data_IF_293020228818
#
_entry.id   IF_293020228818
#
_cell.length_a   1.000
_cell.length_b   1.000
_cell.length_c   1.000
_cell.angle_alpha   90.00
_cell.angle_beta   90.00
_cell.angle_gamma   90.00
#
_symmetry.space_group_name_H-M   'P 1'
#
loop_
_entity.id
_entity.type
_entity.pdbx_description
1 polymer ?
#
# COMPACT_ATOMS: atom_id res chain seq x y z
N UNK A 1 -4.80 -11.61 -27.42
CA UNK A 1 -3.69 -10.14 -27.48
C UNK A 1 -2.64 -10.52 -26.31
N UNK A 2 -1.75 -11.12 -26.30
CA UNK A 2 -0.58 -11.27 -25.48
C UNK A 2 -0.38 -10.03 -25.16
N UNK A 3 -0.16 -10.14 -23.35
CA UNK A 3 -0.50 -9.10 -22.57
C UNK A 3 1.14 -8.79 -22.74
N UNK A 4 1.73 -7.52 -22.26
CA UNK A 4 2.91 -7.17 -21.86
C UNK A 4 3.35 -7.41 -20.16
N UNK A 5 3.78 -8.33 -19.92
CA UNK A 5 4.42 -8.92 -18.76
C UNK A 5 4.83 -7.40 -18.26
N UNK A 6 5.50 -7.33 -17.81
CA UNK A 6 5.94 -5.98 -17.34
C UNK A 6 4.63 -5.08 -17.32
N UNK A 7 3.85 -4.63 -17.84
CA UNK A 7 2.48 -4.11 -17.56
C UNK A 7 1.58 -5.15 -16.54
N UNK A 8 1.22 -6.04 -16.48
CA UNK A 8 0.84 -7.03 -15.97
C UNK A 8 1.71 -7.24 -14.51
N UNK A 9 2.59 -7.13 -14.01
CA UNK A 9 3.75 -7.02 -13.28
C UNK A 9 3.32 -5.74 -12.58
N UNK A 10 3.46 -4.26 -12.96
CA UNK A 10 3.39 -3.64 -12.55
C UNK A 10 1.69 -3.37 -12.15
N UNK A 11 0.92 -3.56 -12.85
CA UNK A 11 -0.81 -3.89 -12.25
C UNK A 11 -0.53 -4.82 -10.60
N UNK A 12 0.09 -5.86 -10.46
CA UNK A 12 0.06 -6.60 -9.68
C UNK A 12 0.98 -5.90 -8.45
N UNK A 13 1.85 -4.93 -8.76
CA UNK A 13 2.96 -4.02 -7.72
C UNK A 13 1.76 -3.34 -7.34
N UNK A 14 0.96 -2.57 -8.16
CA UNK A 14 -0.05 -1.33 -7.40
C UNK A 14 -0.84 -2.29 -6.46
N UNK A 15 -1.96 -3.28 -7.36
CA UNK A 15 -2.40 -4.03 -6.40
C UNK A 15 -2.10 -4.22 -4.98
N UNK A 16 -0.54 -4.85 -4.90
CA UNK A 16 -0.43 -4.88 -3.56
C UNK A 16 0.02 -4.22 -2.47
N UNK A 17 0.55 -3.04 -3.50
CA UNK A 17 0.76 -1.53 -2.69
C UNK A 17 -0.46 -1.15 -1.70
N UNK A 18 -1.84 -0.84 -2.17
CA UNK A 18 -2.91 -1.08 -1.68
C UNK A 18 -3.57 -2.03 -1.13
N UNK A 19 -3.47 -3.09 -0.86
CA UNK A 19 -3.05 -4.25 0.27
C UNK A 19 -2.26 -3.82 1.42
N UNK A 20 -1.07 -3.48 0.76
CA UNK A 20 0.02 -2.87 2.48
C UNK A 20 -0.92 -1.69 2.64
N UNK A 21 -1.34 -1.06 2.11
CA UNK A 21 -2.03 0.36 2.84
C UNK A 21 -2.71 -0.04 4.01
N UNK A 22 -3.70 -0.93 3.27
CA UNK A 22 -4.99 -1.09 3.87
C UNK A 22 -4.75 -1.77 5.35
N UNK A 23 -3.89 -2.57 4.81
CA UNK A 23 -3.26 -3.97 6.43
C UNK A 23 -2.18 -2.83 7.30
N UNK A 24 -1.13 -2.09 6.63
CA UNK A 24 -0.56 -1.18 7.56
C UNK A 24 -1.85 0.19 8.03
N UNK A 25 -2.50 -0.02 7.55
CA UNK A 25 -3.57 1.24 8.19
C UNK A 25 -4.45 0.57 9.42
N UNK A 26 -4.93 -0.78 9.56
CA UNK A 26 -5.61 -1.92 9.93
C UNK A 26 -4.58 -2.10 11.10
N UNK A 27 -3.37 -2.27 10.90
CA UNK A 27 -2.50 -2.65 11.78
C UNK A 27 -2.05 -1.40 13.10
N UNK A 28 -1.96 -0.20 12.24
CA UNK A 28 -1.63 0.77 13.06
C UNK A 28 -2.76 1.26 14.26
N UNK A 29 -4.09 1.14 13.70
CA UNK A 29 -5.02 1.07 14.48
C UNK A 29 -5.50 0.25 16.04
N UNK A 30 -5.02 -1.60 15.49
CA UNK A 30 -4.68 -2.25 16.57
C UNK A 30 -3.86 -1.99 17.33
N UNK A 31 -2.60 -1.49 16.90
CA UNK A 31 -1.31 -1.54 17.49
C UNK A 31 -1.89 -0.18 18.69
N UNK A 32 -2.45 0.92 18.28
CA UNK A 32 -2.97 2.23 19.32
C UNK A 32 -4.18 2.08 20.02
N UNK A 33 -4.96 0.74 19.94
CA UNK A 33 -6.62 0.45 20.39
C UNK A 33 -7.16 1.40 20.01
N UNK A 34 -7.03 1.75 18.40
CA UNK A 34 -8.20 2.66 18.06
C UNK A 34 -9.40 1.20 17.60
N UNK A 35 -10.71 2.32 17.66
CA UNK A 35 -11.41 1.60 16.95
C UNK A 35 -11.04 0.72 15.46
N UNK A 36 -11.31 -0.56 15.29
CA UNK A 36 -10.93 -1.15 14.62
C UNK A 36 -11.39 -2.51 14.37
N UNK A 37 -11.84 -3.07 13.28
CA UNK A 37 -12.63 -4.28 12.44
C UNK A 37 -11.41 -5.55 12.35
N UNK A 38 -11.41 -6.56 13.42
CA UNK A 38 -10.68 -7.67 13.50
C UNK A 38 -10.45 -8.35 12.44
N UNK A 39 -11.76 -8.54 11.71
CA UNK A 39 -12.36 -9.28 10.53
C UNK A 39 -11.65 -8.88 9.49
N UNK A 40 -11.46 -7.10 9.34
CA UNK A 40 -10.97 -6.50 8.40
C UNK A 40 -9.52 -6.73 8.24
N UNK A 41 -8.84 -6.61 9.35
CA UNK A 41 -7.23 -7.12 9.14
C UNK A 41 -7.07 -8.03 8.43
N UNK A 42 -7.43 -9.39 9.31
CA UNK A 42 -7.30 -10.56 8.67
C UNK A 42 -7.80 -10.90 7.29
N UNK A 43 -8.94 -10.43 6.92
CA UNK A 43 -8.88 -10.17 5.19
C UNK A 43 -8.15 -9.83 4.49
N UNK A 44 -7.74 -8.61 4.53
CA UNK A 44 -6.70 -8.01 4.10
C UNK A 44 -5.58 -8.50 4.24
N UNK A 45 -4.75 -8.85 5.03
CA UNK A 45 -3.74 -9.94 5.20
C UNK A 45 -3.74 -11.39 4.17
N UNK A 46 -5.10 -12.06 4.33
CA UNK A 46 -5.46 -12.95 3.26
C UNK A 46 -4.95 -12.66 1.92
N UNK A 47 -6.08 -11.45 1.62
CA UNK A 47 -5.36 -10.51 -0.01
C UNK A 47 -4.49 -10.59 -0.06
N UNK A 48 -3.49 -9.97 0.27
CA UNK A 48 -2.29 -9.21 0.66
C UNK A 48 -1.31 -10.74 0.60
N UNK A 49 -1.22 -11.64 1.30
CA UNK A 49 -0.65 -12.94 1.04
C UNK A 49 -0.51 -13.61 -0.25
N UNK A 50 -2.35 -13.55 -0.05
CA UNK A 50 -2.55 -14.87 -1.43
C UNK A 50 -1.83 -13.57 -2.96
N UNK A 51 -2.02 -12.54 -2.71
CA UNK A 51 -1.39 -11.66 -3.80
C UNK A 51 0.32 -12.09 -4.29
N UNK A 52 0.99 -11.58 -3.31
CA UNK A 52 2.29 -11.68 -2.92
C UNK A 52 2.88 -13.28 -3.20
N UNK A 53 1.90 -14.34 -3.07
CA UNK A 53 2.41 -15.66 -3.69
C UNK A 53 2.52 -15.81 -4.45
N UNK A 54 1.73 -15.03 -5.82
CA UNK A 54 1.45 -14.93 -6.93
C UNK A 54 2.64 -14.00 -7.40
N UNK A 55 3.54 -13.49 -7.27
CA UNK A 55 4.15 -12.66 -7.81
C UNK A 55 5.39 -14.10 -8.48
N UNK A 56 6.16 -14.55 -7.67
CA UNK A 56 6.82 -15.70 -7.54
C UNK A 56 6.94 -16.68 -8.96
N UNK A 57 5.79 -17.00 -9.22
CA UNK A 57 5.08 -17.80 -10.21
C UNK A 57 5.10 -17.08 -11.12
N UNK A 58 4.24 -16.02 -11.62
CA UNK A 58 4.74 -15.14 -12.28
C UNK A 58 5.79 -14.38 -13.14
N UNK A 59 6.78 -14.34 -12.16
CA UNK A 59 8.00 -13.41 -12.26
C UNK A 59 9.00 -15.03 -13.35
N UNK A 60 8.44 -16.04 -13.14
CA UNK A 60 8.65 -17.60 -13.51
C UNK A 60 8.49 -17.51 -15.10
N UNK A 61 6.87 -17.77 -15.03
CA UNK A 61 5.68 -17.69 -16.05
C UNK A 61 6.18 -16.60 -16.76
N UNK A 62 6.07 -15.63 -16.66
CA UNK A 62 5.72 -14.16 -17.51
C UNK A 62 4.15 -14.03 -17.97
N UNK A 63 3.34 -14.92 -17.66
CA UNK A 63 1.99 -14.63 -17.98
C UNK A 63 1.33 -15.17 -16.90
N UNK A 64 -0.39 -15.14 -16.48
CA UNK A 64 -0.93 -15.22 -15.47
C UNK A 64 -2.25 -16.67 -16.55
N UNK A 65 -2.02 -17.26 -15.67
CA UNK A 65 -3.00 -18.37 -16.08
C UNK A 65 -4.74 -17.94 -15.65
N UNK A 66 -5.62 -18.43 -16.22
CA UNK A 66 -7.15 -17.55 -16.32
C UNK A 66 -7.63 -17.60 -14.27
N UNK A 67 -6.87 -19.09 -14.12
CA UNK A 67 -7.45 -19.24 -12.69
C UNK A 67 -6.86 -17.99 -11.45
N UNK A 68 -4.98 -17.50 -12.07
CA UNK A 68 -4.84 -15.97 -11.26
C UNK A 68 -5.34 -15.09 -11.99
N UNK A 69 -5.76 -14.78 -12.90
CA UNK A 69 -6.84 -13.58 -13.75
C UNK A 69 -7.54 -13.44 -12.85
N UNK A 70 -8.69 -14.16 -12.56
CA UNK A 70 -10.15 -14.34 -12.38
C UNK A 70 -9.76 -14.11 -10.57
N UNK A 71 -8.33 -14.71 -9.96
CA UNK A 71 -8.50 -14.34 -8.69
C UNK A 71 -7.64 -12.81 -8.24
N UNK A 72 -7.23 -12.33 -9.06
CA UNK A 72 -6.97 -10.86 -8.92
C UNK A 72 -7.94 -10.27 -9.46
N UNK A 73 -8.55 -10.17 -9.99
CA UNK A 73 -10.16 -9.51 -10.09
C UNK A 73 -10.72 -9.55 -9.18
N UNK A 74 -11.21 -10.70 -8.66
CA UNK A 74 -11.85 -10.99 -7.22
C UNK A 74 -11.09 -9.85 -6.02
N UNK A 75 -9.66 -9.82 -5.90
CA UNK A 75 -8.73 -9.26 -5.00
C UNK A 75 -9.37 -7.50 -5.35
N UNK A 76 -9.26 -7.14 -6.41
CA UNK A 76 -9.34 -6.03 -7.10
C UNK A 76 -10.74 -5.29 -6.71
N UNK A 77 -11.42 -5.99 -6.96
CA UNK A 77 -13.03 -6.00 -6.00
C UNK A 77 -13.09 -5.81 -4.74
N UNK A 78 -12.56 -6.30 -4.05
CA UNK A 78 -12.62 -6.41 -3.10
C UNK A 78 -11.73 -5.11 -2.44
N UNK A 79 -10.18 -4.85 -2.39
CA UNK A 79 -10.07 -3.62 -2.61
C UNK A 79 -10.85 -2.74 -2.81
N UNK A 80 -11.17 -2.55 -3.80
CA UNK A 80 -11.98 -1.58 -4.15
C UNK A 80 -13.03 -1.23 -3.07
N UNK A 81 -13.27 -2.10 -2.72
CA UNK A 81 -14.63 -2.12 -1.79
C UNK A 81 -14.19 -1.49 -0.27
N UNK A 82 -13.27 -2.33 0.21
CA UNK A 82 -12.24 -1.74 1.32
C UNK A 82 -11.96 -0.06 1.28
N UNK A 83 -11.25 0.36 0.12
CA UNK A 83 -11.23 1.49 0.07
C UNK A 83 -12.21 2.78 0.13
N UNK A 84 -13.25 2.09 -0.15
CA UNK A 84 -14.61 3.31 -0.45
C UNK A 84 -14.48 3.71 0.83
N UNK A 85 -14.46 2.75 2.40
CA UNK A 85 -14.63 2.93 3.19
C UNK A 85 -13.57 3.45 4.09
N UNK A 86 -12.16 3.67 3.50
CA UNK A 86 -11.06 3.77 4.12
C UNK A 86 -10.72 4.91 5.09
N UNK A 87 -11.31 6.37 3.71
CA UNK A 87 -11.32 7.68 4.22
C UNK A 87 -12.93 7.95 5.62
N UNK A 88 -12.56 8.12 6.71
CA UNK A 88 -13.38 8.84 7.42
C UNK A 88 -13.64 10.68 7.24
N UNK A 89 -14.91 10.41 8.08
CA UNK A 89 -15.44 11.89 7.48
C UNK A 89 -14.74 12.22 8.87
N UNK A 90 -14.11 14.14 8.82
CA UNK A 90 -13.87 15.09 10.06
C UNK A 90 -14.64 15.29 10.90
N UNK A 91 -13.93 15.67 12.00
CA UNK A 91 -12.41 15.31 12.04
C UNK A 91 -11.83 14.21 12.43
N UNK A 92 -10.61 13.90 11.93
CA UNK A 92 -10.43 12.46 12.93
C UNK A 92 -9.05 13.20 13.69
N UNK A 93 -8.72 12.39 14.24
CA UNK A 93 -7.72 12.16 15.46
C UNK A 93 -6.42 12.49 15.18
N UNK A 94 -5.00 12.56 15.83
CA UNK A 94 -4.09 12.40 15.45
C UNK A 94 -3.19 11.08 15.48
N UNK A 95 -3.65 10.26 15.90
CA UNK A 95 -3.48 8.78 16.55
C UNK A 95 -3.75 7.87 14.75
N UNK A 96 -4.85 8.68 14.45
CA UNK A 96 -5.90 8.31 12.94
C UNK A 96 -5.06 8.46 11.56
N UNK A 97 -4.56 9.96 12.29
CA UNK A 97 -3.95 10.95 10.84
C UNK A 97 -2.61 10.41 10.60
N UNK A 98 -1.88 9.77 11.66
CA UNK A 98 -0.91 8.83 11.83
C UNK A 98 -1.16 7.65 11.11
N UNK A 99 -2.05 6.77 11.40
CA UNK A 99 -2.43 5.40 10.48
C UNK A 99 -2.56 5.79 8.67
N UNK A 100 -2.73 7.04 8.71
CA UNK A 100 -3.10 7.13 7.25
C UNK A 100 -1.66 7.75 6.26
N UNK A 101 -1.35 8.70 7.03
CA UNK A 101 0.28 8.78 6.57
C UNK A 101 1.36 7.47 6.77
N UNK A 102 1.07 7.11 7.57
CA UNK A 102 2.30 5.66 7.91
C UNK A 102 1.72 4.54 6.65
N UNK A 103 0.34 4.02 6.76
CA UNK A 103 -0.03 3.05 5.55
C UNK A 103 -0.02 3.78 3.86
N UNK A 104 0.10 5.12 3.48
CA UNK A 104 0.65 5.53 2.64
C UNK A 104 1.79 5.57 2.28
N UNK A 105 3.15 5.64 3.49
CA UNK A 105 4.34 5.50 2.86
C UNK A 105 4.46 4.33 2.94
N UNK A 106 3.96 2.90 3.74
CA UNK A 106 4.22 1.81 3.86
C UNK A 106 3.92 1.08 1.97
N UNK A 107 2.87 1.71 1.54
CA UNK A 107 2.52 1.02 0.27
C UNK A 107 3.33 2.02 -0.86
N UNK A 108 3.94 3.18 -0.68
CA UNK A 108 4.54 4.08 -1.51
C UNK A 108 5.68 3.20 -1.92
N UNK A 109 6.45 2.73 -0.42
CA UNK A 109 7.81 2.52 -0.51
C UNK A 109 7.58 0.51 -0.83
N UNK A 110 6.69 -0.14 -0.68
CA UNK A 110 6.52 -1.38 -1.53
C UNK A 110 6.26 -1.39 -2.87
N UNK A 111 5.41 -0.32 -3.66
CA UNK A 111 5.21 0.26 -5.17
C UNK A 111 7.04 0.26 -5.40
N UNK A 112 7.52 0.93 -5.02
CA UNK A 112 8.79 1.84 -5.12
C UNK A 112 10.46 0.41 -5.34
N UNK A 113 9.74 -0.54 -4.25
CA UNK A 113 10.75 -1.78 -4.32
C UNK A 113 10.16 -2.60 -5.27
N UNK A 114 8.73 -2.57 -5.47
CA UNK A 114 8.35 -3.61 -6.37
C UNK A 114 8.97 -3.32 -7.99
N UNK A 115 8.76 -1.84 -8.33
CA UNK A 115 9.44 -1.09 -9.47
C UNK A 115 10.84 -1.82 -9.33
N UNK A 116 11.30 -1.39 -8.66
CA UNK A 116 13.56 -1.34 -8.74
C UNK A 116 13.23 -2.87 -9.07
N UNK A 117 12.31 -4.18 -8.39
CA UNK A 117 12.18 -5.60 -8.96
C UNK A 117 11.98 -6.32 -10.20
N UNK A 118 11.06 -4.94 -10.40
CA UNK A 118 10.48 -5.36 -12.01
C UNK A 118 11.81 -5.24 -13.04
N UNK A 119 12.55 -4.00 -12.42
CA UNK A 119 14.05 -3.82 -13.78
C UNK A 119 14.71 -5.11 -13.19
N UNK A 120 14.94 -5.72 -12.36
CA UNK A 120 15.95 -7.13 -12.16
C UNK A 120 15.41 -7.97 -12.81
N UNK A 121 13.55 -8.86 -12.47
CA UNK A 121 13.29 -9.49 -13.04
C UNK A 121 13.17 -9.76 -14.86
N UNK A 122 12.63 -7.96 -15.44
CA UNK A 122 12.63 -8.19 -16.78
C UNK A 122 14.14 -7.44 -17.63
N UNK A 123 15.11 -7.22 -17.00
CA UNK A 123 16.67 -6.79 -17.42
C UNK A 123 15.84 -5.68 -18.05
N UNK A 124 15.52 -4.53 -18.05
CA UNK A 124 14.90 -3.71 -17.84
C UNK A 124 15.78 -2.53 -17.17
N UNK A 125 16.67 -1.20 -17.46
CA UNK A 125 16.89 -0.07 -16.87
C UNK A 125 15.29 0.51 -15.93
N UNK A 126 16.28 1.13 -14.58
CA UNK A 126 15.09 1.39 -13.56
C UNK A 126 15.54 2.87 -13.51
N UNK A 127 15.33 4.26 -13.33
CA UNK A 127 15.81 5.48 -12.93
C UNK A 127 16.07 5.07 -11.39
N UNK A 128 17.38 5.81 -11.54
CA UNK A 128 18.38 5.82 -10.30
C UNK A 128 17.48 6.06 -8.77
N UNK A 129 16.45 7.37 -9.57
CA UNK A 129 15.59 7.97 -8.43
C UNK A 129 14.73 6.79 -7.86
N UNK A 130 14.00 6.04 -8.11
CA UNK A 130 13.93 4.87 -7.21
C UNK A 130 14.81 3.91 -6.33
N UNK A 131 15.97 3.69 -6.89
CA UNK A 131 16.80 3.53 -5.93
C UNK A 131 17.19 4.16 -4.79
N UNK A 132 17.31 5.79 -4.79
CA UNK A 132 17.37 6.92 -4.13
C UNK A 132 16.64 6.88 -3.38
N UNK A 133 14.92 6.72 -3.36
CA UNK A 133 13.93 6.54 -2.74
C UNK A 133 13.51 5.41 -1.84
N UNK A 134 14.53 4.72 -1.69
CA UNK A 134 14.55 3.30 -0.85
C UNK A 134 14.71 3.88 0.41
N UNK A 135 16.10 4.74 0.45
CA UNK A 135 16.76 5.45 1.91
C UNK A 135 15.64 6.26 2.23
N UNK A 136 14.55 7.31 1.82
CA UNK A 136 13.61 8.12 1.65
C UNK A 136 12.17 7.54 2.30
N UNK A 137 12.20 6.39 1.94
CA UNK A 137 11.00 5.68 2.29
C UNK A 137 11.23 5.18 3.98
N UNK A 138 12.48 4.44 3.71
CA UNK A 138 12.93 3.69 4.94
C UNK A 138 13.16 4.84 6.12
N UNK A 139 13.50 5.57 6.26
CA UNK A 139 13.60 6.67 7.28
C UNK A 139 12.21 6.98 7.76
N UNK A 140 11.32 7.31 6.86
CA UNK A 140 9.97 7.81 6.93
C UNK A 140 9.15 6.91 7.99
N UNK A 141 8.93 5.30 7.13
CA UNK A 141 8.36 4.45 7.59
C UNK A 141 9.31 3.92 9.21
N UNK A 142 10.43 4.37 9.35
CA UNK A 142 11.04 4.15 10.66
C UNK A 142 10.26 5.72 11.89
N UNK A 143 10.28 6.46 11.00
CA UNK A 143 9.61 7.35 11.62
C UNK A 143 8.48 7.39 12.18
N UNK A 144 7.52 6.83 11.76
CA UNK A 144 6.15 6.34 12.13
C UNK A 144 6.58 5.33 12.70
N UNK A 145 6.99 4.26 12.59
CA UNK A 145 7.15 3.29 13.99
C UNK A 145 7.55 4.13 15.33
N UNK A 146 8.61 5.25 15.06
CA UNK A 146 9.05 5.33 16.11
C UNK A 146 7.80 6.33 17.06
N UNK A 147 6.80 7.03 16.42
CA UNK A 147 6.05 7.90 16.84
C UNK A 147 4.64 6.58 17.34
N UNK A 148 4.47 5.85 16.69
CA UNK A 148 3.36 4.59 17.33
C UNK A 148 4.05 3.78 18.60
N UNK A 149 5.57 3.93 18.34
CA UNK A 149 5.91 3.15 19.74
C UNK A 149 5.86 4.01 21.05
N UNK A 150 5.95 5.37 21.18
CA UNK A 150 5.64 6.59 21.37
C UNK A 150 4.59 6.57 22.28
N UNK A 151 3.30 6.23 21.71
CA UNK A 151 2.38 6.62 21.56
C UNK A 151 1.89 5.17 22.79
N UNK A 152 2.40 4.30 22.20
CA UNK A 152 1.63 2.75 22.74
C UNK A 152 2.39 3.00 24.33
N UNK A 153 3.15 3.39 24.81
CA UNK A 153 4.29 3.66 25.64
C UNK A 153 3.95 4.30 26.42
N UNK A 154 2.50 5.74 26.36
CA UNK A 154 2.17 7.04 26.90
C UNK A 154 3.42 7.58 26.96
N UNK A 155 4.52 7.98 26.17
CA UNK A 155 5.07 9.16 25.73
C UNK A 155 5.04 10.18 25.60
N UNK A 156 5.22 11.28 25.32
CA UNK A 156 4.73 12.70 24.72
C UNK A 156 5.49 12.43 23.22
N UNK A 157 4.94 13.13 22.55
CA UNK A 157 5.50 13.05 20.95
C UNK A 157 5.90 14.82 20.98
N UNK A 158 7.45 15.06 20.15
CA UNK A 158 7.77 16.59 20.49
C UNK A 158 6.93 17.30 19.12
N UNK A 159 6.45 18.48 19.69
CA UNK A 159 5.89 19.09 18.23
C UNK A 159 5.77 19.24 17.19
N UNK A 160 7.00 19.62 16.78
CA UNK A 160 7.14 19.48 15.32
C UNK A 160 6.85 17.98 14.64
N UNK A 161 7.58 16.79 15.73
CA UNK A 161 6.76 15.37 15.32
C UNK A 161 5.29 15.69 14.34
N UNK A 162 4.55 16.21 15.62
CA UNK A 162 3.12 16.50 14.79
C UNK A 162 2.85 17.08 13.83
N UNK A 163 3.84 18.23 13.89
CA UNK A 163 3.31 19.22 12.76
C UNK A 163 3.70 18.55 11.60
N UNK A 164 5.05 17.93 11.03
CA UNK A 164 5.18 16.93 10.16
C UNK A 164 4.07 16.32 9.69
N UNK A 165 3.45 15.00 10.90
CA UNK A 165 2.28 14.34 10.25
C UNK A 165 0.87 15.37 9.95
N UNK A 166 0.66 16.26 10.40
CA UNK A 166 -0.34 17.18 9.70
C UNK A 166 0.35 17.46 8.60
N UNK A 167 0.81 17.90 8.07
CA UNK A 167 1.62 18.48 6.61
C UNK A 167 1.23 16.76 5.76
N UNK A 168 1.76 15.88 6.13
CA UNK A 168 2.21 15.07 5.42
C UNK A 168 0.13 14.38 5.13
N UNK A 169 -0.24 14.27 6.47
CA UNK A 169 -1.85 14.12 6.43
C UNK A 169 -2.43 14.92 5.62
N UNK A 170 -2.13 16.16 5.09
CA UNK A 170 -2.94 17.06 4.39
C UNK A 170 -2.65 16.58 2.93
N UNK A 171 -0.98 16.19 2.41
CA UNK A 171 -1.02 15.26 1.12
C UNK A 171 -1.48 14.33 0.66
N UNK A 172 -2.05 13.11 2.05
CA UNK A 172 -2.36 12.13 1.50
C UNK A 172 -3.88 12.03 1.31
N UNK A 173 -4.57 13.37 1.86
CA UNK A 173 -6.21 13.45 2.03
C UNK A 173 -6.30 13.75 0.44
N UNK A 174 -5.57 15.10 0.13
CA UNK A 174 -5.86 15.80 -1.39
C UNK A 174 -5.84 14.23 -2.60
N UNK A 175 -4.81 13.26 -1.68
CA UNK A 175 -4.68 12.57 -3.09
C UNK A 175 -6.17 11.33 -3.18
N UNK A 176 -6.69 11.41 -1.98
CA UNK A 176 -8.65 10.63 -1.74
C UNK A 176 -8.92 10.44 -3.34
N UNK A 177 -9.23 11.18 -4.06
CA UNK A 177 -9.53 11.54 -5.28
C UNK A 177 -8.79 10.51 -6.54
N UNK A 178 -7.90 9.91 -6.11
CA UNK A 178 -7.04 9.42 -7.23
C UNK A 178 -6.90 7.84 -7.37
N UNK A 179 -7.24 6.96 -5.88
CA UNK A 179 -7.60 6.04 -5.57
C UNK A 179 -8.32 5.24 -6.35
N UNK A 180 -9.87 5.67 -7.10
CA UNK A 180 -10.23 4.91 -7.47
C UNK A 180 -9.88 4.89 -9.41
N UNK A 181 -9.31 5.73 -9.85
CA UNK A 181 -8.79 6.07 -10.82
C UNK A 181 -7.31 5.00 -11.05
N UNK A 182 -6.71 4.66 -9.47
CA UNK A 182 -5.82 3.60 -9.42
C UNK A 182 -5.90 2.32 -9.70
N UNK A 183 -7.31 2.33 -9.35
CA UNK A 183 -8.35 0.79 -8.84
C UNK A 183 -8.61 0.02 -10.41
N UNK A 184 -8.89 1.41 -11.52
CA UNK A 184 -9.20 0.93 -12.78
C UNK A 184 -7.87 0.67 -13.78
N UNK A 185 -6.80 1.70 -13.54
CA UNK A 185 -5.56 1.63 -13.55
C UNK A 185 -5.55 -0.13 -13.84
N UNK A 186 -5.18 -0.54 -12.61
CA UNK A 186 -4.84 -2.02 -12.02
C UNK A 186 -5.50 -2.77 -12.88
N UNK A 187 -6.93 -2.63 -13.34
CA UNK A 187 -7.58 -3.87 -14.28
C UNK A 187 -7.24 -3.62 -15.62
N UNK A 188 -6.71 -2.56 -15.59
CA UNK A 188 -6.13 -2.40 -17.53
C UNK A 188 -5.19 -2.94 -17.77
N UNK A 189 -4.14 -2.79 -16.60
CA UNK A 189 -2.46 -3.31 -16.54
C UNK A 189 -2.54 -5.13 -16.63
N UNK A 190 -3.61 -5.01 -15.39
CA UNK A 190 -3.51 -6.95 -15.37
C UNK A 190 -4.22 -7.52 -16.25
N UNK A 191 -5.44 -6.47 -16.80
CA UNK A 191 -6.28 -7.35 -18.33
C UNK A 191 -7.48 -7.55 -18.05
N UNK A 192 -8.38 -7.63 -17.26
CA UNK A 192 -9.73 -7.74 -16.88
C UNK A 192 -10.75 -6.85 -16.67
#
# INVERSE_FOLDING_TARGET
>A
MTMDARKVYNGIVLLTGYLQRLYVFENIHHELNLPHDSERIQKVKELFDDTLAMLPIFEQAKELAPTQVNKLKSVTNEVESLMASYFKDEPVSFQEKLAYVGSSLYAEQHVNLGIIRLGKVFQVEVNRDFEMRTKFYEERTKFIDTIVSLIKKNQQIEDKAMEIIESWYTNVKNNKENILNDLKLISTLIGF
#
